data_IF_028293743087
#
_entry.id   IF_028293743087
#
_cell.length_a   1.000
_cell.length_b   1.000
_cell.length_c   1.000
_cell.angle_alpha   90.00
_cell.angle_beta   90.00
_cell.angle_gamma   90.00
#
_symmetry.space_group_name_H-M   'P 1'
#
loop_
_entity.id
_entity.type
_entity.pdbx_description
1 polymer ?
#
# COMPACT_ATOMS: atom_id res chain seq x y z
N UNK A 1 16.40 13.37 14.06
CA UNK A 1 15.89 12.46 13.04
C UNK A 1 16.63 11.04 13.49
N UNK A 2 16.35 9.84 13.74
CA UNK A 2 17.24 8.92 13.72
C UNK A 2 17.50 8.45 12.05
N UNK A 3 18.33 8.49 11.66
CA UNK A 3 18.29 8.20 9.93
C UNK A 3 17.47 7.17 9.65
N UNK A 4 18.11 5.42 10.56
CA UNK A 4 17.59 4.59 10.02
C UNK A 4 16.23 4.15 10.09
N UNK A 5 15.22 5.00 11.31
CA UNK A 5 14.16 4.90 10.74
C UNK A 5 13.41 5.69 10.03
N UNK A 6 13.76 6.68 9.57
CA UNK A 6 13.37 7.19 8.35
C UNK A 6 13.77 6.66 7.28
N UNK A 7 14.99 6.01 6.76
CA UNK A 7 15.14 5.55 5.45
C UNK A 7 14.46 4.26 5.34
N UNK A 8 14.41 3.98 6.32
CA UNK A 8 13.07 2.06 6.31
C UNK A 8 11.52 2.74 5.34
N UNK A 9 11.25 3.74 6.19
CA UNK A 9 9.88 4.36 5.92
C UNK A 9 9.92 4.52 4.89
N UNK A 10 10.71 5.76 4.36
CA UNK A 10 10.56 5.84 2.63
C UNK A 10 11.23 5.18 2.21
N UNK A 11 11.84 3.81 2.20
CA UNK A 11 11.96 2.84 1.56
C UNK A 11 10.53 1.84 1.32
N UNK A 12 10.07 2.11 2.11
CA UNK A 12 8.26 1.07 2.70
C UNK A 12 7.45 1.76 1.29
N UNK A 13 7.14 3.34 1.78
CA UNK A 13 6.99 4.25 0.76
C UNK A 13 7.27 3.72 -0.84
N UNK A 14 8.15 3.67 -1.32
CA UNK A 14 8.68 3.41 -2.57
C UNK A 14 8.20 2.03 -2.82
N UNK A 15 7.42 1.32 -2.62
CA UNK A 15 7.05 0.08 -2.57
C UNK A 15 6.12 0.50 -3.19
N UNK A 16 5.29 0.80 -2.89
CA UNK A 16 3.58 1.62 -3.71
C UNK A 16 3.83 2.00 -4.77
N UNK A 17 5.14 2.74 -5.28
CA UNK A 17 4.97 3.15 -6.94
C UNK A 17 4.14 2.79 -7.87
N UNK A 18 3.96 3.55 -8.85
CA UNK A 18 2.64 2.94 -9.78
C UNK A 18 2.02 2.16 -9.26
N UNK A 19 1.72 1.77 -8.14
CA UNK A 19 0.38 1.63 -8.03
C UNK A 19 -0.48 1.90 -7.53
N UNK A 20 -1.75 1.37 -7.67
CA UNK A 20 -3.03 2.17 -6.93
C UNK A 20 -3.55 1.42 -5.82
N UNK A 21 -3.80 2.47 -4.62
CA UNK A 21 -4.74 1.81 -3.42
C UNK A 21 -6.18 2.19 -3.43
N UNK A 22 -6.78 1.17 -2.92
CA UNK A 22 -8.51 1.54 -2.79
C UNK A 22 -8.94 1.53 -1.16
N UNK A 23 -9.71 2.38 -1.38
CA UNK A 23 -10.66 2.23 -0.26
C UNK A 23 -11.74 1.36 -0.01
N UNK A 24 -11.71 0.53 0.83
CA UNK A 24 -12.79 -0.44 1.35
C UNK A 24 -13.43 -0.30 2.66
N UNK A 25 -14.84 -1.14 2.35
CA UNK A 25 -15.39 -1.29 3.57
C UNK A 25 -16.25 -2.71 4.34
N UNK A 26 -15.55 -3.54 3.49
CA UNK A 26 -16.46 -4.81 3.91
C UNK A 26 -15.07 -5.94 3.42
N UNK A 27 -14.52 -7.08 3.76
CA UNK A 27 -13.79 -8.10 3.52
C UNK A 27 -14.05 -8.46 1.73
N UNK A 28 -15.55 -8.63 1.40
CA UNK A 28 -15.57 -8.79 0.37
C UNK A 28 -15.07 -7.66 -1.01
N UNK A 29 -14.91 -6.06 -0.75
CA UNK A 29 -14.26 -5.31 -1.32
C UNK A 29 -12.81 -5.82 -1.34
N UNK A 30 -12.42 -5.70 -0.17
CA UNK A 30 -11.09 -6.25 -0.33
C UNK A 30 -10.63 -7.40 -1.30
N UNK A 31 -11.41 -8.38 -1.37
CA UNK A 31 -10.82 -9.12 -2.31
C UNK A 31 -10.94 -8.49 -3.43
N UNK A 32 -11.87 -7.83 -4.22
CA UNK A 32 -12.35 -7.44 -5.59
C UNK A 32 -11.14 -6.69 -5.99
N UNK A 33 -10.80 -5.55 -4.70
CA UNK A 33 -9.53 -4.96 -5.06
C UNK A 33 -8.39 -5.38 -5.30
N UNK A 34 -7.75 -6.58 -4.81
CA UNK A 34 -6.74 -7.22 -4.64
C UNK A 34 -6.93 -7.67 -5.95
N UNK A 35 -7.90 -8.71 -6.03
CA UNK A 35 -8.02 -9.14 -7.97
C UNK A 35 -7.95 -8.06 -9.48
N UNK A 36 -8.25 -6.25 -8.76
CA UNK A 36 -7.96 -5.69 -9.92
C UNK A 36 -6.96 -5.45 -9.94
N UNK A 37 -6.10 -5.60 -8.56
CA UNK A 37 -4.27 -5.48 -9.07
C UNK A 37 -4.31 -4.20 -8.10
N UNK A 38 -4.88 -3.62 -6.77
CA UNK A 38 -4.67 -2.78 -6.03
C UNK A 38 -3.45 -3.55 -5.11
N UNK A 39 -2.74 -2.63 -5.05
CA UNK A 39 -1.50 -2.53 -4.18
C UNK A 39 -1.45 -2.59 -2.59
N UNK A 40 -2.66 -1.80 -2.15
CA UNK A 40 -3.04 -1.88 -1.19
C UNK A 40 -4.32 -1.64 -0.99
N UNK A 41 -5.32 -1.85 0.41
CA UNK A 41 -6.94 -1.34 0.25
C UNK A 41 -7.02 -1.31 1.97
#
# INVERSE_FOLDING_TARGET
>A
MEKGTFQIKTGFAEMFKGGVIMDVTTPEQAVIAEEAGAVAV
#
